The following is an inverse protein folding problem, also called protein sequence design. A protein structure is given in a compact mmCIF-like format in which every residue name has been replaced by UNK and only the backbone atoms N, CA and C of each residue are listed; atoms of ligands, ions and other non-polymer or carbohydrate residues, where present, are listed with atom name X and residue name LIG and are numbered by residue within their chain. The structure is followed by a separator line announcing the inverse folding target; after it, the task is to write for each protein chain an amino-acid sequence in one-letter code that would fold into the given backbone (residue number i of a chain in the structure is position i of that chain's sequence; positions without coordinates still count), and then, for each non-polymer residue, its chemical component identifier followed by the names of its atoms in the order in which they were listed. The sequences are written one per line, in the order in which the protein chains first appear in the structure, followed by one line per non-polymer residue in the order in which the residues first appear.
data_IF_367795577401
#
_entry.id   IF_367795577401
#
_cell.length_a   1.000
_cell.length_b   1.000
_cell.length_c   1.000
_cell.angle_alpha   90.00
_cell.angle_beta   90.00
_cell.angle_gamma   90.00
#
_symmetry.space_group_name_H-M   'P 1'
#
loop_
_entity.id
_entity.type
_entity.pdbx_description
1 polymer ?
#
# COMPACT_ATOMS: atom_id res chain seq x y z
N UNK A 1 -56.40 56.12 7.67
CA UNK A 1 -56.20 54.57 7.17
C UNK A 1 -55.69 54.33 5.67
N UNK A 2 -54.52 53.85 5.91
CA UNK A 2 -53.65 54.05 4.47
C UNK A 2 -53.58 52.43 3.85
N UNK A 3 -53.88 52.71 2.34
CA UNK A 3 -54.08 51.06 1.88
C UNK A 3 -52.70 50.97 1.97
N UNK A 4 -52.27 50.00 2.40
CA UNK A 4 -50.65 49.35 1.89
C UNK A 4 -50.59 47.83 3.46
N UNK A 5 -51.47 47.41 3.92
CA UNK A 5 -51.46 46.11 4.14
C UNK A 5 -51.65 45.25 2.77
N UNK A 6 -50.96 44.60 2.45
CA UNK A 6 -50.69 43.35 1.72
C UNK A 6 -49.71 43.52 0.73
N UNK A 7 -48.62 43.27 0.83
CA UNK A 7 -47.17 42.67 -0.16
C UNK A 7 -45.89 42.12 1.00
N UNK A 8 -46.24 41.17 1.98
CA UNK A 8 -45.08 40.96 2.62
C UNK A 8 -44.65 39.58 2.92
N UNK A 9 -45.32 38.50 1.78
CA UNK A 9 -45.35 37.05 2.18
C UNK A 9 -44.78 36.27 0.78
N UNK A 10 -43.70 36.79 0.23
CA UNK A 10 -42.96 35.81 -1.00
C UNK A 10 -41.83 36.08 -1.43
N UNK A 11 -41.04 36.00 -0.15
CA UNK A 11 -39.32 35.91 -0.34
C UNK A 11 -38.67 35.48 0.82
N UNK A 12 -39.40 34.23 1.87
CA UNK A 12 -38.67 33.53 2.32
C UNK A 12 -38.79 32.20 1.70
N UNK A 13 -39.14 31.32 0.49
CA UNK A 13 -39.30 30.20 -0.11
C UNK A 13 -37.87 29.68 -0.96
N UNK A 14 -37.01 31.17 -1.31
CA UNK A 14 -35.85 30.58 -2.50
C UNK A 14 -34.62 30.77 -1.84
N UNK A 15 -34.20 30.49 0.22
CA UNK A 15 -32.90 30.59 0.32
C UNK A 15 -32.57 29.46 0.78
N UNK A 16 -33.58 28.56 0.94
CA UNK A 16 -33.07 27.14 1.52
C UNK A 16 -32.52 26.06 0.75
N UNK A 17 -32.60 26.08 -1.17
CA UNK A 17 -32.34 25.40 -1.74
C UNK A 17 -30.80 25.74 -2.09
N UNK A 18 -30.25 26.84 -1.43
CA UNK A 18 -28.56 26.73 -1.48
C UNK A 18 -27.66 26.45 -0.24
N UNK A 19 -28.34 25.40 0.19
CA UNK A 19 -27.66 25.43 1.19
C UNK A 19 -27.34 23.83 1.07
N UNK A 20 -26.76 22.57 0.68
CA UNK A 20 -26.44 21.27 1.24
C UNK A 20 -26.71 20.34 -0.15
N UNK A 21 -26.21 20.69 -0.96
CA UNK A 21 -26.00 19.51 -2.35
C UNK A 21 -24.35 19.43 -2.05
N UNK A 22 -23.96 18.91 -0.64
CA UNK A 22 -22.83 18.36 -0.03
C UNK A 22 -22.99 16.66 -1.08
N UNK A 23 -22.53 17.24 -2.06
CA UNK A 23 -22.10 15.89 -2.97
C UNK A 23 -21.90 14.78 -1.57
N UNK A 24 -22.39 14.18 -1.54
CA UNK A 24 -22.17 12.73 -0.57
C UNK A 24 -20.75 12.56 -1.73
N UNK A 25 -19.93 12.71 -1.56
CA UNK A 25 -18.71 12.00 -2.05
C UNK A 25 -18.88 10.80 -1.47
N UNK A 26 -18.54 9.81 -2.22
CA UNK A 26 -19.32 8.51 -2.45
C UNK A 26 -18.40 7.59 -1.35
N UNK A 27 -18.34 7.32 0.08
CA UNK A 27 -17.28 6.76 0.91
C UNK A 27 -16.78 5.44 0.63
N UNK A 28 -15.60 4.79 -0.95
CA UNK A 28 -15.53 3.61 -0.92
C UNK A 28 -14.96 3.41 0.12
N UNK A 29 -15.23 1.69 0.12
CA UNK A 29 -14.15 0.96 1.24
C UNK A 29 -13.28 -0.02 0.79
N UNK A 30 -11.76 -0.14 1.12
CA UNK A 30 -10.55 -0.92 0.19
C UNK A 30 -10.56 -1.58 1.67
N UNK A 31 -10.62 -2.96 0.83
CA UNK A 31 -9.63 -4.17 1.43
C UNK A 31 -8.60 -4.34 1.13
N UNK A 32 -7.75 -4.30 2.09
CA UNK A 32 -6.12 -4.66 2.62
C UNK A 32 -5.55 -6.02 2.41
N UNK A 33 -5.09 -6.48 1.58
CA UNK A 33 -4.61 -8.17 2.17
C UNK A 33 -2.75 -7.81 1.90
N UNK A 34 -2.46 -8.79 2.33
CA UNK A 34 -0.86 -9.01 3.12
C UNK A 34 -0.30 -10.13 2.10
N UNK A 35 0.80 -10.50 1.86
CA UNK A 35 1.85 -11.34 1.82
C UNK A 35 2.94 -11.02 1.43
N UNK A 36 3.78 -12.22 1.94
CA UNK A 36 5.48 -11.73 1.14
C UNK A 36 5.53 -12.52 -0.12
N UNK A 37 6.59 -12.31 -0.80
CA UNK A 37 7.12 -13.38 -1.81
C UNK A 37 8.47 -13.43 -1.62
N UNK A 38 9.29 -14.46 -1.40
CA UNK A 38 10.80 -14.35 -1.60
C UNK A 38 10.82 -15.12 -3.30
N UNK A 39 11.87 -14.32 -3.59
CA UNK A 39 12.50 -15.08 -5.14
C UNK A 39 12.79 -16.87 -5.25
N UNK A 40 12.70 -16.90 -5.94
CA UNK A 40 12.98 -18.68 -6.02
C UNK A 40 14.41 -19.10 -6.32
N UNK A 41 15.38 -18.29 -6.70
CA UNK A 41 16.45 -18.09 -7.08
C UNK A 41 17.33 -17.07 -6.88
N UNK A 42 18.48 -17.55 -6.97
CA UNK A 42 19.50 -15.77 -7.18
C UNK A 42 20.06 -15.41 -9.03
N UNK A 43 19.18 -15.90 -9.49
CA UNK A 43 19.12 -14.95 -10.90
C UNK A 43 18.12 -14.41 -10.55
N UNK A 44 18.22 -13.01 -12.00
CA UNK A 44 17.73 -12.21 -11.74
C UNK A 44 16.02 -12.20 -12.70
N UNK A 45 15.35 -13.35 -11.96
CA UNK A 45 13.86 -13.66 -12.20
C UNK A 45 13.11 -12.78 -11.53
N UNK A 46 11.93 -12.47 -12.24
CA UNK A 46 10.65 -12.01 -11.24
C UNK A 46 9.42 -13.83 -10.69
N UNK A 47 10.07 -14.74 -10.99
CA UNK A 47 9.57 -15.79 -10.00
C UNK A 47 9.75 -16.61 -9.04
N UNK A 48 8.72 -16.54 -8.02
CA UNK A 48 8.97 -16.34 -6.94
C UNK A 48 7.89 -17.62 -6.01
N UNK A 49 8.06 -17.47 -4.79
CA UNK A 49 7.25 -18.12 -3.95
C UNK A 49 6.08 -17.00 -2.66
N UNK A 50 5.00 -17.13 -3.10
CA UNK A 50 3.99 -16.15 -2.12
C UNK A 50 3.60 -17.44 -0.83
N UNK A 51 4.29 -16.08 0.11
CA UNK A 51 3.34 -16.92 1.27
C UNK A 51 2.08 -15.74 2.28
N UNK A 52 1.12 -16.46 1.62
CA UNK A 52 -0.92 -15.42 1.64
C UNK A 52 -0.72 -14.85 3.05
N UNK A 53 -0.38 -15.93 3.91
CA UNK A 53 -0.64 -15.69 5.23
C UNK A 53 0.56 -15.56 6.62
N UNK A 54 1.49 -14.61 6.09
CA UNK A 54 2.94 -14.65 6.80
C UNK A 54 2.58 -13.86 8.34
N UNK A 55 3.17 -14.77 9.07
CA UNK A 55 2.88 -14.77 10.54
C UNK A 55 2.15 -14.87 10.65
N UNK A 56 1.10 -15.56 10.51
CA UNK A 56 -0.49 -16.27 10.68
C UNK A 56 -1.29 -15.22 10.56
N UNK A 57 -0.74 -14.09 9.84
CA UNK A 57 -2.37 -13.08 9.27
C UNK A 57 -2.99 -13.68 8.60
N UNK A 58 -4.33 -13.09 8.94
CA UNK A 58 -5.70 -12.96 7.99
C UNK A 58 -5.25 -12.54 6.74
N UNK A 59 -5.67 -13.72 5.67
CA UNK A 59 -5.88 -13.59 3.99
C UNK A 59 -6.19 -11.65 4.35
N UNK A 60 -7.39 -10.99 4.21
CA UNK A 60 -7.74 -10.13 4.65
C UNK A 60 -6.88 -9.26 6.07
N UNK A 61 -6.29 -8.62 5.72
CA UNK A 61 -5.09 -7.53 7.08
C UNK A 61 -6.31 -6.51 7.61
N UNK A 62 -6.90 -6.12 6.72
CA UNK A 62 -7.74 -4.92 7.36
C UNK A 62 -8.69 -4.19 6.50
N UNK A 63 -9.79 -3.65 6.67
CA UNK A 63 -10.59 -2.54 5.61
C UNK A 63 -10.43 -1.01 6.23
N UNK A 64 -10.52 -0.12 5.23
CA UNK A 64 -10.90 0.99 5.18
C UNK A 64 -11.97 1.26 4.94
N UNK A 65 -12.35 2.17 5.34
CA UNK A 65 -14.25 2.48 5.25
C UNK A 65 -14.12 4.38 4.89
N UNK A 66 -14.51 4.95 4.23
CA UNK A 66 -14.41 6.16 4.56
C UNK A 66 -13.55 7.19 2.99
N UNK A 67 -13.09 6.06 1.79
CA UNK A 67 -12.29 6.63 0.90
C UNK A 67 -12.61 7.48 0.47
N UNK A 68 -12.05 8.58 -0.17
CA UNK A 68 -11.86 9.60 -0.81
C UNK A 68 -12.30 8.77 -2.27
N UNK A 69 -13.47 8.78 -2.87
CA UNK A 69 -13.15 8.23 -4.56
C UNK A 69 -12.74 9.11 -5.65
N UNK A 70 -12.07 10.11 -5.25
CA UNK A 70 -11.12 10.97 -6.22
C UNK A 70 -9.63 11.14 -5.77
N UNK A 71 -9.34 10.27 -4.57
CA UNK A 71 -8.11 9.97 -3.80
C UNK A 71 -7.03 8.66 -4.45
N UNK A 72 -6.34 8.74 -3.80
CA UNK A 72 -4.98 7.85 -4.24
C UNK A 72 -5.18 6.42 -3.31
N UNK A 73 -3.97 5.39 -3.38
CA UNK A 73 -4.17 4.67 -2.45
C UNK A 73 -3.11 5.02 -1.43
N UNK A 74 -2.22 5.58 -1.82
CA UNK A 74 -1.75 6.68 -0.59
C UNK A 74 -2.42 7.02 0.53
N UNK A 75 -3.44 7.83 -0.25
CA UNK A 75 -4.56 8.51 1.02
C UNK A 75 -5.08 7.20 1.46
N UNK A 76 -5.72 6.42 1.20
CA UNK A 76 -6.28 5.37 1.15
C UNK A 76 -5.48 5.01 2.68
N UNK A 77 -4.41 4.06 2.46
CA UNK A 77 -3.49 3.95 3.50
C UNK A 77 -3.16 4.96 4.41
N UNK A 78 -3.25 6.15 4.02
CA UNK A 78 -2.79 7.47 5.58
C UNK A 78 -4.37 7.45 6.03
N UNK A 79 -5.18 7.22 5.41
CA UNK A 79 -6.42 7.26 6.03
C UNK A 79 -7.04 6.01 6.96
N UNK A 80 -6.32 4.44 6.64
CA UNK A 80 -6.24 3.60 7.48
C UNK A 80 -4.89 3.76 8.77
N UNK A 81 -4.31 4.52 8.26
CA UNK A 81 -3.33 5.19 9.75
C UNK A 81 -4.21 5.62 10.64
N UNK A 82 -4.81 6.90 10.63
CA UNK A 82 -6.00 7.86 11.40
C UNK A 82 -6.95 7.15 11.79
N UNK A 83 -7.46 5.80 11.59
CA UNK A 83 -8.04 4.97 11.71
C UNK A 83 -7.46 3.53 12.84
N UNK A 84 -6.19 3.47 13.03
CA UNK A 84 -5.07 3.07 13.93
C UNK A 84 -5.35 1.47 13.73
N UNK A 85 -5.23 0.85 11.97
CA UNK A 85 -5.70 0.12 11.78
C UNK A 85 -3.81 -0.48 11.00
N UNK A 86 -3.07 0.41 10.73
CA UNK A 86 -1.85 0.50 10.20
C UNK A 86 -0.67 1.69 10.67
N UNK A 87 0.03 1.61 11.15
CA UNK A 87 1.44 2.27 10.85
C UNK A 87 2.26 2.55 9.53
N UNK A 88 2.35 3.41 8.76
CA UNK A 88 3.28 3.25 7.97
C UNK A 88 4.39 4.04 7.82
N UNK A 89 5.52 3.73 7.63
CA UNK A 89 6.79 4.58 7.29
C UNK A 89 6.76 4.47 5.71
N UNK A 90 7.12 6.28 5.42
CA UNK A 90 7.28 6.61 4.34
C UNK A 90 8.60 7.42 4.37
N UNK A 91 9.03 6.89 2.98
CA UNK A 91 11.07 7.17 2.54
C UNK A 91 11.02 9.40 2.59
N UNK A 92 11.60 9.67 3.15
CA UNK A 92 11.89 11.13 3.49
C UNK A 92 11.74 11.91 2.52
N UNK A 93 12.94 11.58 1.50
CA UNK A 93 13.24 12.32 0.49
C UNK A 93 12.20 11.65 -0.90
N UNK A 94 11.72 10.27 -1.17
CA UNK A 94 10.96 9.72 -2.00
C UNK A 94 9.49 9.44 -1.01
N UNK A 95 8.77 10.34 -0.60
CA UNK A 95 7.84 9.86 -0.38
C UNK A 95 6.46 8.93 -1.15
N UNK A 96 6.84 8.85 -1.81
CA UNK A 96 5.86 7.95 -2.62
C UNK A 96 6.25 6.29 -2.44
N UNK A 97 7.18 6.30 -1.93
CA UNK A 97 7.82 4.52 -1.81
C UNK A 97 7.84 4.16 0.53
N UNK A 98 7.08 3.28 0.38
CA UNK A 98 6.63 2.99 1.79
C UNK A 98 7.95 2.59 2.37
N UNK A 99 8.36 2.03 3.12
CA UNK A 99 9.65 1.69 3.81
C UNK A 99 9.73 0.73 5.19
N UNK A 100 8.18 1.59 5.56
CA UNK A 100 7.78 0.33 7.05
C UNK A 100 6.09 0.25 6.72
N UNK A 101 5.46 -1.16 7.40
CA UNK A 101 4.40 -1.27 7.55
C UNK A 101 4.42 -1.88 9.00
N UNK A 102 3.36 -1.66 9.62
CA UNK A 102 3.01 -2.46 10.90
C UNK A 102 1.10 -2.70 11.16
N UNK A 103 0.65 -3.70 11.10
CA UNK A 103 -0.59 -4.13 10.87
C UNK A 103 -1.38 -4.15 12.46
N UNK A 104 -2.38 -3.36 12.85
CA UNK A 104 -2.54 -3.68 13.83
C UNK A 104 -3.88 -3.75 14.50
N UNK A 105 -4.28 -5.15 15.14
CA UNK A 105 -5.69 -5.48 15.56
C UNK A 105 -5.62 -4.91 17.05
N UNK A 106 -6.69 -4.31 17.46
CA UNK A 106 -7.24 -3.88 18.58
C UNK A 106 -5.84 -3.36 19.87
N UNK A 107 -5.60 -2.52 19.22
CA UNK A 107 -4.30 -1.62 19.50
C UNK A 107 -2.75 -2.53 19.81
N UNK A 108 -2.55 -3.82 19.12
CA UNK A 108 -1.21 -4.73 19.20
C UNK A 108 -1.05 -4.94 17.63
N UNK A 109 0.49 -4.80 17.66
CA UNK A 109 0.97 -4.73 16.40
C UNK A 109 0.64 -6.73 16.29
N UNK A 110 0.18 -6.95 15.21
CA UNK A 110 0.32 -8.25 14.62
C UNK A 110 1.47 -8.67 13.68
N UNK A 111 1.81 -7.69 12.72
CA UNK A 111 2.16 -8.19 12.05
C UNK A 111 3.33 -6.68 11.59
N UNK A 112 4.82 -6.81 11.23
CA UNK A 112 5.13 -5.67 10.76
C UNK A 112 6.56 -5.99 10.04
N UNK A 113 6.99 -4.86 9.18
CA UNK A 113 8.43 -5.53 8.19
C UNK A 113 8.71 -3.80 7.74
N UNK A 114 9.80 -4.08 7.78
CA UNK A 114 10.57 -2.89 6.97
C UNK A 114 11.74 -2.66 6.19
N UNK A 115 11.92 -2.39 5.24
CA UNK A 115 12.51 -2.88 4.01
C UNK A 115 13.87 -2.57 4.53
N UNK A 116 14.67 -3.57 4.03
CA UNK A 116 16.37 -3.71 3.98
C UNK A 116 17.15 -3.87 3.05
N UNK A 117 17.96 -4.15 3.21
CA UNK A 117 19.25 -4.66 2.25
C UNK A 117 20.28 -4.53 2.46
N UNK A 118 21.28 -5.79 2.46
CA UNK A 118 22.62 -6.08 2.56
C UNK A 118 23.49 -7.08 1.76
N UNK A 119 24.58 -7.42 2.36
CA UNK A 119 25.28 -8.16 1.67
C UNK A 119 25.59 -9.63 2.55
N UNK A 120 24.97 -10.63 2.01
CA UNK A 120 25.40 -11.71 2.70
C UNK A 120 26.09 -12.78 2.05
N UNK A 121 26.74 -13.87 2.74
CA UNK A 121 27.66 -14.90 2.70
C UNK A 121 29.17 -13.95 1.73
N UNK A 122 29.57 -12.81 2.41
CA UNK A 122 30.65 -12.22 1.43
C UNK A 122 32.29 -12.79 1.90
N UNK A 123 32.59 -12.45 0.08
CA UNK A 123 33.89 -13.56 -0.01
C UNK A 123 34.86 -12.31 0.26
N UNK A 124 35.88 -12.46 -0.03
CA UNK A 124 37.02 -11.58 0.32
C UNK A 124 38.28 -11.86 -0.18
N UNK A 125 39.26 -10.98 -0.33
CA UNK A 125 40.22 -11.16 -1.19
C UNK A 125 40.79 -10.09 -0.29
N UNK A 126 41.89 -10.94 0.47
CA UNK A 126 42.46 -9.98 1.81
C UNK A 126 41.35 -9.30 2.51
N UNK A 127 41.45 -7.81 2.55
CA UNK A 127 40.20 -7.14 3.20
C UNK A 127 39.08 -6.54 2.33
N UNK A 128 39.41 -6.80 0.27
CA UNK A 128 38.44 -6.64 -0.63
C UNK A 128 37.37 -7.24 -1.00
N UNK A 129 36.21 -6.90 -0.30
CA UNK A 129 35.27 -8.15 -0.99
C UNK A 129 34.96 -8.24 -1.97
N UNK A 130 35.23 -9.17 -2.86
CA UNK A 130 35.28 -9.60 -4.19
C UNK A 130 33.82 -10.55 -4.82
N UNK A 131 33.04 -10.71 -3.68
CA UNK A 131 31.44 -11.13 -4.30
C UNK A 131 31.08 -11.24 -2.79
N UNK A 132 29.40 -11.40 -3.06
CA UNK A 132 28.44 -11.47 -1.70
C UNK A 132 27.04 -12.04 -2.80
N UNK A 133 26.24 -12.23 -1.65
CA UNK A 133 24.53 -12.31 -2.11
C UNK A 133 24.12 -11.23 -1.43
N UNK A 134 23.67 -10.24 -2.56
CA UNK A 134 22.85 -9.35 -1.86
C UNK A 134 21.74 -9.93 -1.96
N UNK A 135 20.78 -9.10 -0.83
CA UNK A 135 19.62 -10.10 -0.19
C UNK A 135 19.05 -8.47 0.14
N UNK A 136 17.55 -8.14 -0.33
CA UNK A 136 16.74 -6.98 -0.35
C UNK A 136 15.44 -7.26 0.14
N UNK A 137 14.88 -6.70 0.44
CA UNK A 137 13.21 -6.61 1.15
C UNK A 137 12.65 -4.93 0.82
N UNK A 138 11.68 -5.20 0.09
CA UNK A 138 10.81 -4.30 -0.21
C UNK A 138 9.06 -4.58 0.19
N UNK A 139 8.73 -3.07 0.48
CA UNK A 139 7.11 -3.23 -0.06
C UNK A 139 6.51 -2.75 -1.31
N UNK A 140 5.83 -3.74 -1.96
CA UNK A 140 5.30 -3.77 -3.27
C UNK A 140 3.95 -4.00 -3.49
N UNK A 141 3.41 -3.32 -4.36
CA UNK A 141 1.88 -3.08 -4.42
C UNK A 141 1.11 -3.63 -5.59
N UNK A 142 -0.23 -4.48 -5.54
CA UNK A 142 -0.89 -4.58 -6.94
C UNK A 142 -2.51 -4.42 -6.42
N UNK A 143 -2.96 -3.99 -7.33
CA UNK A 143 -4.61 -4.24 -6.98
C UNK A 143 -4.95 -5.42 -6.93
N UNK A 144 -6.39 -5.75 -6.26
CA UNK A 144 -7.27 -6.77 -6.20
C UNK A 144 -6.81 -7.34 -4.60
N UNK A 145 -7.20 -9.20 -5.02
CA UNK A 145 -6.99 -9.67 -3.85
C UNK A 145 -6.35 -11.25 -4.43
N UNK A 146 -5.85 -11.54 -4.97
CA UNK A 146 -5.01 -12.36 -5.43
C UNK A 146 -3.54 -12.59 -4.62
N UNK A 147 -3.70 -13.50 -3.34
CA UNK A 147 -2.58 -13.31 -2.63
C UNK A 147 -1.57 -14.36 -3.43
N UNK A 148 -1.64 -15.72 -4.45
CA UNK A 148 -0.89 -16.49 -4.75
C UNK A 148 -0.05 -16.11 -6.44
N UNK A 149 -0.74 -14.56 -6.57
CA UNK A 149 0.36 -14.21 -7.74
C UNK A 149 2.21 -14.34 -7.76
N UNK A 150 2.81 -15.43 -8.87
CA UNK A 150 4.04 -16.11 -8.25
C UNK A 150 5.25 -15.19 -9.34
N UNK A 151 4.48 -13.92 -10.04
CA UNK A 151 5.01 -13.45 -11.29
C UNK A 151 5.11 -11.86 -11.05
N UNK A 152 5.85 -10.97 -10.21
CA UNK A 152 6.24 -9.64 -9.70
C UNK A 152 6.30 -8.99 -11.54
N UNK A 153 6.35 -9.45 -12.55
CA UNK A 153 6.65 -8.65 -13.46
C UNK A 153 5.09 -7.96 -14.48
N UNK A 154 4.28 -8.74 -13.20
CA UNK A 154 2.93 -7.46 -13.34
C UNK A 154 2.30 -6.78 -12.37
N UNK A 155 3.33 -6.50 -11.60
CA UNK A 155 3.00 -5.31 -10.14
C UNK A 155 3.13 -4.02 -11.54
N UNK A 156 2.26 -2.88 -11.13
CA UNK A 156 1.79 -1.91 -11.63
C UNK A 156 3.84 -1.43 -11.84
N UNK A 157 3.56 -0.11 -12.50
CA UNK A 157 4.95 0.22 -12.75
C UNK A 157 4.31 1.72 -12.33
N UNK A 158 3.59 2.59 -11.51
CA UNK A 158 2.85 3.35 -10.56
C UNK A 158 3.25 3.24 -9.37
N UNK A 159 3.53 4.40 -8.63
CA UNK A 159 3.57 4.03 -7.20
C UNK A 159 2.29 4.31 -6.55
N UNK A 160 1.78 3.92 -5.35
CA UNK A 160 0.65 4.21 -5.00
C UNK A 160 -0.17 5.78 -4.60
N UNK A 161 1.26 6.64 -4.65
CA UNK A 161 0.85 8.15 -4.49
C UNK A 161 0.30 8.39 -6.10
N UNK A 162 0.89 7.83 -6.95
CA UNK A 162 0.51 8.07 -8.20
C UNK A 162 -0.53 7.13 -8.90
N UNK A 163 -1.08 6.34 -8.25
CA UNK A 163 -2.32 5.63 -9.09
C UNK A 163 -3.66 6.38 -7.89
N UNK A 164 -4.48 6.71 -8.74
CA UNK A 164 -6.20 6.43 -8.07
C UNK A 164 -7.25 5.14 -7.41
N UNK A 165 -7.89 5.85 -6.76
CA UNK A 165 -8.36 4.58 -6.68
C UNK A 165 -9.60 4.18 -7.46
N UNK A 166 -9.91 3.17 -7.84
CA UNK A 166 -10.84 2.31 -8.98
C UNK A 166 -12.00 2.49 -8.96
N UNK A 167 -12.96 2.57 -7.53
CA UNK A 167 -14.24 2.23 -7.49
C UNK A 167 -14.47 3.38 -6.47
N UNK A 168 -15.90 4.11 -6.54
CA UNK A 168 -16.70 4.76 -5.38
C UNK A 168 -17.12 3.53 -4.56
N UNK A 169 -17.30 2.06 -4.39
CA UNK A 169 -17.84 1.55 -3.98
C UNK A 169 -17.07 1.09 -3.19
N UNK A 170 -16.86 -0.67 -3.47
CA UNK A 170 -15.15 -1.17 -2.90
C UNK A 170 -14.29 -1.80 -3.80
N UNK A 171 -13.21 -1.91 -3.20
CA UNK A 171 -11.89 -2.35 -4.03
C UNK A 171 -10.85 -3.48 -2.93
N UNK A 172 -9.82 -3.53 -3.99
CA UNK A 172 -8.95 -4.75 -3.09
C UNK A 172 -7.48 -3.79 -3.14
N UNK A 173 -6.75 -4.05 -2.58
CA UNK A 173 -5.31 -3.70 -3.04
C UNK A 173 -4.77 -4.86 -2.00
N UNK A 174 -3.48 -5.43 -2.86
CA UNK A 174 -2.25 -6.42 -2.32
C UNK A 174 -1.24 -5.78 -1.83
N UNK A 175 -0.64 -5.44 -0.42
CA UNK A 175 0.80 -5.16 0.16
C UNK A 175 1.79 -6.13 -0.09
N UNK A 176 2.72 -6.35 -0.98
CA UNK A 176 3.61 -7.45 -0.99
C UNK A 176 4.99 -7.35 -0.26
N UNK A 177 5.65 -7.73 0.84
CA UNK A 177 6.45 -7.81 0.92
C UNK A 177 7.60 -9.06 0.53
N UNK A 178 8.39 -8.12 -0.32
CA UNK A 178 8.90 -9.25 -1.45
C UNK A 178 10.36 -8.89 -1.04
N UNK A 179 11.19 -10.30 -0.73
CA UNK A 179 12.55 -10.56 -0.55
C UNK A 179 13.45 -11.00 -2.14
N UNK A 180 14.40 -10.18 -2.30
CA UNK A 180 15.00 -10.70 -3.40
C UNK A 180 16.65 -10.74 -3.36
N UNK A 181 17.11 -11.93 -4.27
CA UNK A 181 18.68 -12.39 -3.63
C UNK A 181 19.01 -12.20 -5.32
N UNK A 182 20.69 -11.61 -4.91
CA UNK A 182 21.53 -11.21 -6.21
C UNK A 182 22.65 -11.80 -6.10
N UNK A 183 23.23 -12.62 -6.68
CA UNK A 183 24.82 -12.98 -6.11
C UNK A 183 25.66 -12.34 -7.53
N UNK A 184 26.75 -11.27 -6.83
CA UNK A 184 27.75 -10.74 -7.61
C UNK A 184 28.99 -11.09 -7.46
N UNK A 185 30.12 -10.61 -8.27
CA UNK A 185 31.40 -10.64 -8.11
C UNK A 185 31.97 -12.08 -8.40
N UNK A 186 32.63 -12.62 -7.26
CA UNK A 186 33.44 -14.06 -7.53
C UNK A 186 32.47 -14.85 -6.84
N UNK A 187 31.56 -14.84 -6.06
CA UNK A 187 30.07 -15.29 -5.64
C UNK A 187 29.19 -16.12 -7.21
N UNK A 188 29.68 -15.21 -8.36
CA UNK A 188 28.85 -15.78 -9.35
C UNK A 188 29.44 -17.55 -9.81
N UNK A 189 30.68 -16.86 -9.64
CA UNK A 189 31.50 -18.27 -9.95
C UNK A 189 31.75 -19.73 -9.12
N UNK A 190 30.76 -19.19 -7.93
CA UNK A 190 30.75 -20.54 -7.00
C UNK A 190 29.59 -21.67 -7.57
N UNK A 191 29.03 -22.23 -8.54
CA UNK A 191 28.43 -23.07 -8.90
C UNK A 191 29.09 -24.46 -8.50
N UNK A 192 28.89 -25.12 -7.65
CA UNK A 192 28.76 -26.41 -7.43
C UNK A 192 27.24 -26.80 -6.70
#
# INVERSE_FOLDING_TARGET
MSKKFKRLSAVILAVVMMLGSTVMASAATMNVYIREWTQGNTSNTYLGTPNPTPDGLSNLAFTVTGVKSNGTYKDALKLAQSQGKVTLGWDEDHPEYLTSLAVKKDGNVIYSKTNNGENKDPIYDGTTMTGATWVGSSWMWYPGNDLKLADTSSYPQTTLAGTKVPSTDEFSLVLSYDTTHFKWGTALGGNN
#
